data_IF_248833104123
#
_entry.id   IF_248833104123
#
_cell.length_a   1.000
_cell.length_b   1.000
_cell.length_c   1.000
_cell.angle_alpha   90.00
_cell.angle_beta   90.00
_cell.angle_gamma   90.00
#
_symmetry.space_group_name_H-M   'P 1'
#
loop_
_entity.id
_entity.type
_entity.pdbx_description
1 polymer ?
#
# COMPACT_ATOMS: atom_id res chain seq x y z
N UNK A 1 -92.41 5.32 -39.89
CA UNK A 1 -93.15 6.29 -38.61
C UNK A 1 -93.10 5.46 -37.68
N UNK A 2 -93.09 6.28 -36.68
CA UNK A 2 -92.80 5.49 -35.37
C UNK A 2 -92.69 4.35 -34.73
N UNK A 3 -91.93 3.97 -33.55
CA UNK A 3 -91.73 3.13 -32.51
C UNK A 3 -91.48 1.43 -33.03
N UNK A 4 -90.24 0.85 -32.33
CA UNK A 4 -90.22 1.02 -30.81
C UNK A 4 -88.85 0.18 -31.11
N UNK A 5 -88.38 0.56 -28.77
CA UNK A 5 -87.24 0.17 -28.48
C UNK A 5 -86.85 -2.18 -28.55
N UNK A 6 -85.73 -2.10 -28.86
CA UNK A 6 -85.37 -3.40 -28.26
C UNK A 6 -83.94 -2.87 -27.31
N UNK A 7 -83.90 -3.46 -26.68
CA UNK A 7 -82.41 -3.95 -25.39
C UNK A 7 -82.88 -5.13 -24.87
N UNK A 8 -82.31 -6.14 -25.18
CA UNK A 8 -82.21 -7.51 -24.20
C UNK A 8 -81.30 -7.23 -22.78
N UNK A 9 -82.43 -8.28 -22.00
CA UNK A 9 -82.32 -7.91 -20.86
C UNK A 9 -81.02 -9.43 -20.30
N UNK A 10 -80.12 -9.50 -20.41
CA UNK A 10 -78.87 -10.48 -20.01
C UNK A 10 -78.41 -10.70 -18.65
N UNK A 11 -79.12 -11.30 -17.74
CA UNK A 11 -78.77 -12.10 -16.45
C UNK A 11 -77.19 -12.53 -17.09
N UNK A 12 -76.16 -12.05 -16.04
CA UNK A 12 -74.60 -12.75 -16.24
C UNK A 12 -74.59 -12.62 -14.37
N UNK A 13 -74.61 -13.91 -14.27
CA UNK A 13 -73.98 -14.45 -12.44
C UNK A 13 -72.74 -13.83 -12.35
N UNK A 14 -72.77 -13.17 -10.87
CA UNK A 14 -71.68 -12.56 -10.45
C UNK A 14 -70.89 -13.80 -9.72
N UNK A 15 -69.95 -13.89 -9.82
CA UNK A 15 -68.75 -14.98 -9.26
C UNK A 15 -68.30 -13.92 -8.63
N UNK A 16 -68.68 -14.20 -7.15
CA UNK A 16 -67.64 -13.77 -6.04
C UNK A 16 -66.01 -13.76 -5.79
N UNK A 17 -65.27 -13.47 -6.64
CA UNK A 17 -63.96 -13.66 -6.04
C UNK A 17 -63.75 -12.91 -4.70
N UNK A 18 -63.41 -13.15 -3.44
CA UNK A 18 -63.40 -13.13 -2.65
C UNK A 18 -60.92 -13.35 -2.92
N UNK A 19 -60.70 -12.30 -3.01
CA UNK A 19 -59.83 -11.98 -3.26
C UNK A 19 -59.22 -11.68 -1.87
N UNK A 20 -58.39 -12.42 -0.92
CA UNK A 20 -57.60 -12.29 0.49
C UNK A 20 -56.30 -11.54 0.09
N UNK A 21 -56.11 -10.26 0.23
CA UNK A 21 -54.98 -9.81 -0.12
C UNK A 21 -53.79 -10.07 1.47
N UNK A 22 -53.06 -10.98 1.73
CA UNK A 22 -51.83 -11.32 2.16
C UNK A 22 -51.07 -10.24 1.47
N UNK A 23 -50.76 -9.33 2.38
CA UNK A 23 -49.46 -8.40 2.29
C UNK A 23 -48.40 -9.32 2.20
N UNK A 24 -47.70 -9.96 1.67
CA UNK A 24 -46.19 -10.39 1.82
C UNK A 24 -45.24 -8.58 1.40
N UNK A 25 -45.46 -8.29 2.76
CA UNK A 25 -43.79 -7.60 2.38
C UNK A 25 -42.79 -8.11 2.07
N UNK A 26 -42.51 -7.97 0.70
CA UNK A 26 -41.18 -8.34 0.29
C UNK A 26 -39.80 -7.57 0.84
N UNK A 27 -38.80 -8.20 0.90
CA UNK A 27 -37.51 -7.99 1.32
C UNK A 27 -37.94 -6.34 0.54
N UNK A 28 -37.29 -4.94 1.44
CA UNK A 28 -37.27 -3.68 0.75
C UNK A 28 -35.78 -4.20 0.54
N UNK A 29 -35.48 -3.48 -0.95
CA UNK A 29 -34.38 -3.68 -1.84
C UNK A 29 -34.04 -1.88 -1.41
N UNK A 30 -33.18 -2.05 -0.49
CA UNK A 30 -32.35 -0.95 0.04
C UNK A 30 -31.59 -0.72 -1.68
N UNK A 31 -32.10 -0.22 -2.50
CA UNK A 31 -31.71 0.82 -3.15
C UNK A 31 -31.84 2.22 -2.53
N UNK A 32 -31.11 2.77 -2.45
CA UNK A 32 -30.64 4.16 -1.65
C UNK A 32 -29.18 3.87 -2.33
N UNK A 33 -29.20 4.54 -3.60
CA UNK A 33 -27.75 5.51 -3.83
C UNK A 33 -27.78 6.81 -3.58
N UNK A 34 -27.64 6.77 -2.00
CA UNK A 34 -27.34 7.89 -0.91
C UNK A 34 -26.05 8.52 -1.56
N UNK A 35 -26.38 9.42 -2.28
CA UNK A 35 -24.96 10.05 -2.86
C UNK A 35 -24.18 10.28 -2.11
N UNK A 36 -22.41 10.22 -1.58
CA UNK A 36 -21.61 9.96 -0.61
C UNK A 36 -21.61 11.58 -0.28
N UNK A 37 -21.46 11.67 1.00
CA UNK A 37 -21.27 12.72 1.67
C UNK A 37 -19.52 12.95 1.66
N UNK A 38 -19.09 14.16 1.24
CA UNK A 38 -17.56 13.73 1.44
C UNK A 38 -17.19 14.67 2.31
N UNK A 39 -18.02 15.07 3.57
CA UNK A 39 -17.71 15.97 4.85
C UNK A 39 -17.49 15.15 6.03
N UNK A 40 -18.58 14.13 6.14
CA UNK A 40 -18.87 13.15 7.16
C UNK A 40 -17.23 11.87 7.36
N UNK A 41 -17.24 11.64 8.30
CA UNK A 41 -16.58 10.52 8.44
C UNK A 41 -16.90 9.28 8.25
N UNK A 42 -15.66 9.12 7.44
CA UNK A 42 -15.73 7.66 6.54
C UNK A 42 -16.02 7.08 7.43
N UNK A 43 -15.60 6.34 8.50
CA UNK A 43 -15.63 5.35 10.18
C UNK A 43 -16.94 5.17 10.74
N UNK A 44 -17.48 4.73 10.24
CA UNK A 44 -19.11 4.67 11.19
C UNK A 44 -18.93 3.51 12.11
N UNK A 45 -18.58 3.42 13.35
CA UNK A 45 -18.48 2.14 14.50
C UNK A 45 -19.76 1.46 14.40
N UNK A 46 -21.05 2.20 13.88
CA UNK A 46 -22.06 1.05 13.68
C UNK A 46 -22.22 0.38 13.03
N UNK A 47 -21.33 0.37 11.76
CA UNK A 47 -20.84 -0.35 10.99
C UNK A 47 -19.76 -1.62 10.77
N UNK A 48 -19.89 -2.19 10.68
CA UNK A 48 -18.93 -3.77 10.08
C UNK A 48 -17.59 -3.10 9.82
N UNK A 49 -16.14 -3.20 9.82
CA UNK A 49 -15.20 -2.84 8.85
C UNK A 49 -15.37 -3.07 7.45
N UNK A 50 -15.63 -3.95 6.95
CA UNK A 50 -16.45 -4.27 5.44
C UNK A 50 -17.00 -3.92 4.95
N UNK A 51 -18.30 -3.33 5.70
CA UNK A 51 -19.13 -2.00 5.22
C UNK A 51 -18.52 -1.04 4.90
N UNK A 52 -17.98 0.09 5.68
CA UNK A 52 -17.10 0.73 6.17
C UNK A 52 -16.37 0.78 4.49
N UNK A 53 -15.78 -0.24 4.13
CA UNK A 53 -14.51 0.01 3.15
C UNK A 53 -15.73 -0.36 1.92
N UNK A 54 -16.52 -1.32 2.00
CA UNK A 54 -17.92 -0.92 0.83
C UNK A 54 -17.94 0.02 0.06
N UNK A 55 -18.15 0.98 1.32
CA UNK A 55 -19.00 2.16 0.99
C UNK A 55 -17.74 3.15 0.18
N UNK A 56 -16.22 2.84 0.62
CA UNK A 56 -15.44 3.48 0.32
C UNK A 56 -15.09 2.86 -1.59
N UNK A 57 -15.35 1.72 -1.81
CA UNK A 57 -15.32 0.99 -3.05
C UNK A 57 -16.09 1.44 -3.71
N UNK A 58 -17.12 1.56 -3.15
CA UNK A 58 -18.59 2.29 -4.50
C UNK A 58 -18.39 3.32 -4.53
N UNK A 59 -17.48 3.94 -3.03
CA UNK A 59 -17.07 5.84 -4.21
C UNK A 59 -16.25 6.16 -5.23
N UNK A 60 -15.13 4.84 -4.67
CA UNK A 60 -14.02 4.66 -5.82
C UNK A 60 -14.29 4.53 -7.45
N UNK A 61 -15.40 3.85 -7.34
CA UNK A 61 -15.88 3.15 -8.68
C UNK A 61 -16.32 4.18 -9.39
N UNK A 62 -16.83 5.21 -8.62
CA UNK A 62 -17.70 5.97 -9.60
C UNK A 62 -16.88 6.82 -10.94
N UNK A 63 -15.77 6.95 -10.21
CA UNK A 63 -14.61 7.59 -11.07
C UNK A 63 -13.78 6.74 -11.87
N UNK A 64 -13.69 6.76 -13.46
CA UNK A 64 -11.90 6.24 -13.97
C UNK A 64 -10.93 5.60 -13.37
N UNK A 65 -10.70 6.69 -13.01
CA UNK A 65 -8.96 6.24 -12.07
C UNK A 65 -9.46 5.32 -10.99
N UNK A 66 -10.32 5.77 -9.59
CA UNK A 66 -10.60 5.15 -9.13
C UNK A 66 -11.06 3.39 -9.19
N UNK A 67 -12.06 3.54 -9.87
CA UNK A 67 -12.69 2.10 -10.97
C UNK A 67 -11.08 1.22 -11.56
N UNK A 68 -10.04 1.40 -11.73
CA UNK A 68 -9.07 1.31 -12.30
C UNK A 68 -7.98 0.83 -11.35
N UNK A 69 -7.75 1.38 -10.12
CA UNK A 69 -7.00 1.39 -9.08
C UNK A 69 -8.21 -0.13 -7.85
N UNK A 70 -8.76 -0.18 -7.89
CA UNK A 70 -9.51 -1.19 -7.45
C UNK A 70 -9.65 -2.54 -8.03
N UNK A 71 -9.51 -1.93 -9.72
CA UNK A 71 -9.40 -3.48 -10.36
C UNK A 71 -8.66 -4.10 -10.45
N UNK A 72 -7.38 -3.11 -10.42
CA UNK A 72 -5.77 -3.92 -10.35
C UNK A 72 -5.09 -4.19 -9.04
N UNK A 73 -5.74 -3.62 -7.53
CA UNK A 73 -6.14 -4.35 -6.29
C UNK A 73 -6.37 -5.33 -6.19
N UNK A 74 -7.75 -5.92 -6.70
CA UNK A 74 -8.53 -6.90 -6.55
C UNK A 74 -7.65 -8.25 -7.59
N UNK A 75 -7.17 -7.76 -8.41
CA UNK A 75 -6.30 -8.84 -9.55
C UNK A 75 -5.25 -8.99 -8.79
N UNK A 76 -4.28 -8.45 -8.26
CA UNK A 76 -3.12 -8.38 -7.02
C UNK A 76 -3.21 -9.15 -5.97
N UNK A 77 -4.72 -8.96 -5.47
CA UNK A 77 -5.12 -9.88 -4.17
C UNK A 77 -4.71 -11.08 -4.56
N UNK A 78 -5.80 -11.34 -5.75
CA UNK A 78 -6.28 -12.41 -6.11
C UNK A 78 -5.17 -13.69 -6.47
N UNK A 79 -4.18 -12.84 -7.33
CA UNK A 79 -2.95 -13.09 -7.31
C UNK A 79 -2.68 -14.07 -6.24
N UNK A 80 -2.88 -14.03 -5.17
CA UNK A 80 -2.27 -14.56 -3.75
C UNK A 80 -3.30 -15.10 -2.98
N UNK A 81 -4.58 -15.83 -3.94
CA UNK A 81 -5.03 -16.28 -3.37
C UNK A 81 -6.10 -15.72 -1.86
N UNK A 82 -6.17 -14.78 -2.09
CA UNK A 82 -7.03 -12.99 -1.67
C UNK A 82 -7.72 -12.68 -2.21
N UNK A 83 -8.71 -12.55 -1.54
CA UNK A 83 -9.66 -11.02 -1.88
C UNK A 83 -9.35 -9.97 -1.28
N UNK A 84 -10.12 -8.94 -1.80
CA UNK A 84 -9.62 -7.49 -1.63
C UNK A 84 -9.71 -7.29 -0.50
N UNK A 85 -10.94 -7.84 0.40
CA UNK A 85 -10.84 -7.75 1.95
C UNK A 85 -10.10 -8.06 2.83
N UNK A 86 -9.67 -8.90 2.38
CA UNK A 86 -8.35 -9.48 3.34
C UNK A 86 -7.05 -8.76 3.46
N UNK A 87 -6.64 -8.13 2.60
CA UNK A 87 -5.99 -7.07 2.35
C UNK A 87 -5.88 -5.83 3.25
N UNK A 88 -7.37 -5.29 2.98
CA UNK A 88 -7.90 -4.18 4.28
C UNK A 88 -7.93 -4.37 5.55
N UNK A 89 -7.49 -2.64 6.34
CA UNK A 89 -7.91 -3.00 8.11
C UNK A 89 -7.59 -1.35 8.23
N UNK A 90 -8.48 -1.50 9.28
CA UNK A 90 -8.25 0.14 9.92
C UNK A 90 -7.45 0.25 11.03
N UNK A 91 -6.66 1.26 10.58
CA UNK A 91 -5.53 1.95 11.76
C UNK A 91 -5.70 3.08 12.09
N UNK A 92 -4.31 3.60 13.09
CA UNK A 92 -4.40 5.20 13.58
C UNK A 92 -3.81 6.09 12.42
N UNK A 93 -3.34 5.43 11.42
CA UNK A 93 -2.46 6.40 9.67
C UNK A 93 -2.81 5.41 8.79
N UNK A 94 -2.98 5.82 8.10
CA UNK A 94 -3.10 5.38 6.33
C UNK A 94 -1.83 5.02 6.29
N UNK A 95 -1.29 3.61 6.17
CA UNK A 95 -0.12 3.09 5.41
C UNK A 95 -0.72 1.84 4.78
N UNK A 96 0.36 1.42 3.29
CA UNK A 96 0.91 0.00 3.45
C UNK A 96 1.89 -0.47 3.97
N UNK A 97 1.56 -1.45 4.50
CA UNK A 97 2.76 -2.29 5.22
C UNK A 97 3.21 -3.51 4.34
N UNK A 98 4.20 -3.74 3.78
CA UNK A 98 4.61 -4.41 3.35
C UNK A 98 5.73 -5.59 4.36
N UNK A 99 5.41 -6.22 4.38
CA UNK A 99 6.81 -7.27 5.48
C UNK A 99 7.08 -8.28 4.61
N UNK A 100 8.62 -8.51 4.26
CA UNK A 100 9.01 -9.48 3.92
C UNK A 100 9.36 -10.23 5.36
N UNK A 101 8.67 -11.61 4.99
CA UNK A 101 8.79 -12.75 6.28
C UNK A 101 10.14 -13.66 5.50
N UNK A 102 11.33 -13.79 6.53
CA UNK A 102 12.15 -14.79 6.02
C UNK A 102 12.34 -15.82 7.37
N UNK A 103 12.41 -17.09 6.77
CA UNK A 103 11.95 -18.58 7.93
C UNK A 103 13.09 -19.28 7.52
N UNK A 104 14.08 -19.57 8.44
CA UNK A 104 14.84 -21.02 8.20
C UNK A 104 14.30 -21.95 9.75
N UNK A 105 14.89 -22.79 9.61
CA UNK A 105 14.30 -23.87 10.62
C UNK A 105 16.15 -23.64 11.61
N UNK A 106 15.83 -24.11 12.50
CA UNK A 106 16.89 -24.10 13.99
C UNK A 106 17.69 -25.13 13.36
N UNK A 107 16.82 -26.52 12.51
CA UNK A 107 17.84 -27.86 12.57
C UNK A 107 18.64 -27.61 11.27
N UNK A 108 17.83 -26.58 10.34
CA UNK A 108 18.95 -26.30 8.55
C UNK A 108 18.39 -24.82 8.48
N UNK A 109 19.53 -24.08 9.62
CA UNK A 109 19.38 -22.38 9.13
C UNK A 109 20.16 -21.86 7.61
N UNK A 110 20.90 -22.81 6.90
CA UNK A 110 21.42 -22.27 5.59
C UNK A 110 19.87 -22.92 4.45
N UNK A 111 18.76 -23.37 4.91
CA UNK A 111 17.50 -23.34 3.93
C UNK A 111 16.70 -22.30 4.70
N UNK A 112 16.61 -20.85 3.47
CA UNK A 112 15.91 -19.80 3.89
C UNK A 112 14.70 -19.78 2.75
N UNK A 113 13.53 -19.98 3.41
CA UNK A 113 12.02 -19.14 2.18
C UNK A 113 12.31 -17.91 2.72
N UNK A 114 11.55 -16.86 1.53
CA UNK A 114 10.77 -16.02 2.05
C UNK A 114 9.20 -15.81 1.83
N UNK A 115 8.82 -15.12 2.08
CA UNK A 115 7.30 -14.92 1.94
C UNK A 115 7.06 -13.48 2.47
N UNK A 116 6.36 -12.68 1.09
CA UNK A 116 6.12 -11.30 1.04
C UNK A 116 4.40 -11.25 2.08
N UNK A 117 4.08 -10.05 2.56
CA UNK A 117 2.51 -9.87 3.21
C UNK A 117 2.42 -8.70 3.03
N UNK A 118 1.21 -8.11 2.50
CA UNK A 118 1.03 -6.87 2.51
C UNK A 118 -0.35 -6.20 3.04
N UNK A 119 -0.61 -5.34 3.54
CA UNK A 119 -1.73 -4.97 4.37
C UNK A 119 -2.09 -3.64 4.17
N UNK A 120 -3.13 -2.75 3.61
CA UNK A 120 -3.04 -1.85 3.12
C UNK A 120 -4.27 -1.46 4.83
N UNK A 121 -3.56 -0.17 5.57
CA UNK A 121 -4.55 0.27 6.76
C UNK A 121 -4.55 1.36 5.92
N UNK A 122 -5.83 2.30 6.39
CA UNK A 122 -6.43 3.63 6.57
C UNK A 122 -7.50 4.00 7.64
N UNK A 123 -6.39 5.53 8.13
CA UNK A 123 -6.84 5.89 9.18
C UNK A 123 -8.23 6.16 9.08
N UNK A 124 -9.10 5.56 10.44
CA UNK A 124 -10.34 5.88 10.74
C UNK A 124 -10.77 7.18 10.86
N UNK A 125 -9.77 8.06 11.30
CA UNK A 125 -9.98 9.59 11.50
C UNK A 125 -10.22 11.20 10.38
N UNK A 126 -10.16 9.87 8.89
CA UNK A 126 -10.48 10.97 7.87
C UNK A 126 -12.14 11.36 7.49
N UNK A 127 -12.08 12.45 7.00
CA UNK A 127 -13.41 12.39 6.74
C UNK A 127 -13.51 11.54 4.52
N UNK A 128 -14.52 11.38 4.76
CA UNK A 128 -15.03 10.63 3.55
C UNK A 128 -13.97 10.77 1.99
N UNK A 129 -14.00 12.11 1.78
CA UNK A 129 -13.03 12.59 0.54
C UNK A 129 -11.20 12.41 0.91
N UNK A 130 -11.18 12.75 1.70
CA UNK A 130 -9.34 12.40 2.19
C UNK A 130 -9.68 10.91 2.55
N UNK A 131 -10.18 10.00 3.00
CA UNK A 131 -10.60 8.64 3.09
C UNK A 131 -10.07 7.99 1.92
N UNK A 132 -11.38 8.63 0.71
CA UNK A 132 -10.77 7.79 -0.74
C UNK A 132 -10.00 8.25 -1.47
N UNK A 133 -9.30 8.87 -1.14
CA UNK A 133 -7.93 9.73 -1.82
C UNK A 133 -6.46 8.81 -1.06
N UNK A 134 -6.75 8.84 0.22
CA UNK A 134 -5.95 8.14 1.02
C UNK A 134 -5.65 6.70 0.43
N UNK A 135 -7.17 6.38 0.39
CA UNK A 135 -7.33 4.53 0.50
C UNK A 135 -6.75 4.18 -1.67
N UNK A 136 -7.20 5.41 -2.48
CA UNK A 136 -6.86 5.00 -3.67
C UNK A 136 -4.92 5.26 -4.02
N UNK A 137 -4.54 6.17 -2.54
CA UNK A 137 -2.83 6.40 -2.45
C UNK A 137 -2.33 4.80 -1.83
N UNK A 138 -2.82 4.38 -0.95
CA UNK A 138 -2.04 3.11 -0.42
C UNK A 138 -2.38 1.78 -1.25
N UNK A 139 -4.06 1.82 -2.17
CA UNK A 139 -4.03 0.42 -2.80
C UNK A 139 -2.81 1.00 -4.27
N UNK A 140 -2.66 1.93 -4.39
CA UNK A 140 -1.31 2.34 -5.68
C UNK A 140 -0.48 1.69 -5.23
N UNK A 141 0.42 2.28 -3.60
CA UNK A 141 1.74 1.27 -3.55
C UNK A 141 1.38 -0.07 -3.31
N UNK A 142 0.21 -0.96 -3.00
CA UNK A 142 -0.20 -2.29 -2.64
C UNK A 142 -0.16 -2.70 -3.61
N UNK A 143 -0.79 -2.01 -5.45
CA UNK A 143 -0.82 -3.11 -6.31
C UNK A 143 0.30 -2.81 -6.97
N UNK A 144 1.32 -1.95 -6.87
CA UNK A 144 2.31 -1.57 -8.13
C UNK A 144 4.01 -1.20 -7.32
N UNK A 145 3.32 -1.20 -6.00
CA UNK A 145 5.04 -1.33 -5.67
C UNK A 145 6.07 -2.42 -5.37
N UNK A 146 6.92 -2.88 -6.37
CA UNK A 146 7.72 -3.93 -6.55
C UNK A 146 8.53 -4.43 -4.85
N UNK A 147 8.16 -5.74 -4.65
CA UNK A 147 8.97 -6.32 -2.96
C UNK A 147 10.17 -6.16 -3.30
N UNK A 148 11.07 -5.77 -2.55
CA UNK A 148 12.34 -5.74 -2.21
C UNK A 148 12.45 -6.71 -1.46
N UNK A 149 14.40 -7.11 -1.42
CA UNK A 149 14.47 -8.03 -0.56
C UNK A 149 16.09 -7.12 -0.04
N UNK A 150 15.74 -7.31 1.23
CA UNK A 150 16.68 -6.28 1.86
C UNK A 150 18.15 -6.97 2.04
N UNK A 151 18.37 -8.59 1.94
CA UNK A 151 19.53 -9.49 1.72
C UNK A 151 19.85 -9.71 0.44
N UNK A 152 19.86 -9.22 -0.81
CA UNK A 152 20.06 -8.72 -2.10
C UNK A 152 21.63 -7.69 -2.12
N UNK A 153 22.26 -8.40 -2.38
CA UNK A 153 23.60 -7.31 -2.72
C UNK A 153 23.55 -5.77 -2.87
N UNK A 154 22.47 -5.86 -4.06
CA UNK A 154 22.08 -4.64 -4.65
C UNK A 154 21.31 -3.87 -4.03
N UNK A 155 20.93 -4.56 -2.69
CA UNK A 155 19.89 -3.56 -2.10
C UNK A 155 21.23 -2.34 -1.14
N UNK A 156 20.73 -1.31 -1.67
CA UNK A 156 21.77 0.34 -1.87
C UNK A 156 20.61 1.21 -1.48
N UNK A 157 21.16 1.80 -0.45
CA UNK A 157 20.14 3.26 0.37
C UNK A 157 20.03 4.05 -1.18
N UNK A 158 20.82 4.18 -2.18
CA UNK A 158 20.30 5.22 -2.95
C UNK A 158 19.01 4.56 -4.28
N UNK A 159 19.30 3.40 -4.47
CA UNK A 159 18.30 2.65 -5.38
C UNK A 159 16.85 2.22 -4.15
N UNK A 160 16.97 2.65 -3.01
CA UNK A 160 16.02 2.30 -2.09
C UNK A 160 15.06 3.59 -1.68
N UNK A 161 15.98 5.11 -1.72
CA UNK A 161 15.24 6.27 -1.93
C UNK A 161 14.76 6.36 -3.03
N UNK A 162 15.31 5.96 -4.90
CA UNK A 162 14.58 6.11 -5.75
C UNK A 162 13.64 5.29 -6.18
N UNK A 163 13.75 3.81 -5.54
CA UNK A 163 12.26 3.12 -5.64
C UNK A 163 11.30 3.73 -4.43
N UNK A 164 11.70 4.19 -3.12
CA UNK A 164 10.28 4.45 -2.59
C UNK A 164 9.59 6.33 -3.23
N UNK A 165 10.91 6.80 -3.56
CA UNK A 165 10.10 8.33 -4.19
C UNK A 165 9.41 8.30 -5.39
N UNK A 166 10.17 7.91 -6.38
CA UNK A 166 9.83 7.60 -7.94
C UNK A 166 9.76 6.52 -8.54
N UNK A 167 9.69 5.07 -7.98
CA UNK A 167 9.63 4.06 -8.69
C UNK A 167 8.72 3.57 -8.96
N UNK A 168 8.05 2.48 -9.26
CA UNK A 168 6.80 1.90 -9.61
C UNK A 168 5.78 1.93 -8.00
N UNK A 169 4.60 2.60 -8.46
CA UNK A 169 3.91 2.64 -7.53
C UNK A 169 4.72 2.64 -5.75
N UNK A 170 5.98 4.02 -6.07
CA UNK A 170 6.14 4.69 -5.27
C UNK A 170 5.48 5.92 -4.75
N UNK A 171 6.05 6.62 -4.09
CA UNK A 171 5.23 8.23 -3.66
C UNK A 171 4.41 8.86 -4.43
N UNK A 172 5.39 9.20 -5.85
CA UNK A 172 5.02 9.77 -6.36
C UNK A 172 4.21 9.01 -7.45
N UNK A 173 3.95 8.14 -7.88
CA UNK A 173 2.89 7.65 -8.69
C UNK A 173 1.91 7.58 -7.96
N UNK A 174 1.97 6.76 -6.56
CA UNK A 174 0.54 7.11 -5.66
C UNK A 174 -0.22 8.45 -5.46
N UNK A 175 0.57 9.53 -5.33
CA UNK A 175 -0.10 10.43 -5.02
C UNK A 175 -0.38 11.69 -6.53
N UNK A 176 0.07 10.84 -7.89
CA UNK A 176 -0.22 11.31 -9.00
C UNK A 176 -1.51 10.71 -9.13
N UNK A 177 -1.63 9.39 -9.18
CA UNK A 177 -3.08 8.41 -8.74
C UNK A 177 -4.19 9.34 -8.45
N UNK A 178 -4.11 9.70 -6.83
CA UNK A 178 -4.64 10.70 -5.87
C UNK A 178 -5.55 11.67 -6.20
N UNK A 179 -3.86 12.40 -7.04
CA UNK A 179 -4.55 14.01 -7.94
C UNK A 179 -5.27 13.69 -8.91
N UNK A 180 -5.28 12.20 -9.41
CA UNK A 180 -6.23 12.25 -10.79
C UNK A 180 -7.76 11.78 -10.24
N UNK A 181 -7.53 10.75 -9.03
CA UNK A 181 -9.22 10.53 -8.35
C UNK A 181 -9.73 12.20 -7.79
N UNK A 182 -9.17 12.75 -7.34
CA UNK A 182 -9.37 14.12 -6.53
C UNK A 182 -10.09 15.07 -7.97
N UNK A 183 -9.50 15.12 -9.07
CA UNK A 183 -9.74 16.20 -9.83
C UNK A 183 -11.19 15.67 -10.40
N UNK A 184 -11.20 14.04 -10.61
CA UNK A 184 -12.58 13.35 -11.34
C UNK A 184 -13.35 13.41 -10.32
N UNK A 185 -13.64 13.10 -8.67
CA UNK A 185 -14.34 13.23 -7.87
C UNK A 185 -14.78 14.16 -7.39
N UNK A 186 -14.04 15.31 -7.68
CA UNK A 186 -14.76 16.94 -6.98
C UNK A 186 -13.73 17.70 -8.22
N UNK A 187 -14.37 18.10 -9.05
CA UNK A 187 -13.53 19.17 -10.25
C UNK A 187 -14.11 20.86 -9.49
N UNK A 188 -12.86 21.37 -9.34
CA UNK A 188 -13.35 22.81 -8.58
C UNK A 188 -12.12 23.24 -7.68
N UNK A 189 -12.80 23.98 -6.56
CA UNK A 189 -12.11 24.42 -5.43
C UNK A 189 -11.08 23.80 -4.92
N UNK A 190 -11.92 22.30 -4.44
CA UNK A 190 -10.71 21.41 -3.79
C UNK A 190 -9.44 20.89 -4.13
N UNK A 191 -9.62 20.97 -5.61
CA UNK A 191 -8.25 20.69 -6.07
C UNK A 191 -7.42 21.63 -6.38
N UNK A 192 -7.81 22.98 -6.26
CA UNK A 192 -7.19 24.26 -6.39
C UNK A 192 -6.72 24.40 -4.87
N UNK A 193 -7.04 24.43 -3.82
CA UNK A 193 -6.85 24.25 -3.05
C UNK A 193 -5.78 23.13 -1.38
N UNK A 194 -5.93 22.11 -3.00
CA UNK A 194 -5.24 20.69 -2.03
C UNK A 194 -3.36 21.18 -2.98
N UNK A 195 -2.29 20.15 -2.49
CA UNK A 195 -0.78 20.27 -3.00
C UNK A 195 -1.14 19.43 -4.56
N UNK A 196 -2.18 18.88 -4.97
CA UNK A 196 -2.23 18.60 -6.28
C UNK A 196 -1.89 19.82 -7.42
N UNK A 197 -2.17 20.87 -7.01
CA UNK A 197 -1.70 22.32 -8.17
C UNK A 197 -0.07 22.32 -8.09
N UNK A 198 0.50 21.71 -7.13
CA UNK A 198 1.79 21.96 -7.19
C UNK A 198 2.58 20.84 -8.60
N UNK A 199 1.95 19.84 -8.49
CA UNK A 199 2.28 18.91 -10.08
C UNK A 199 1.35 18.93 -10.81
N UNK A 200 0.79 19.93 -10.89
CA UNK A 200 -0.35 20.04 -12.58
C UNK A 200 0.37 21.11 -13.21
N UNK A 201 0.54 20.50 -14.84
CA UNK A 201 1.11 21.15 -15.65
C UNK A 201 0.20 21.65 -16.41
N UNK A 202 -0.24 22.56 -17.08
CA UNK A 202 -0.81 23.25 -17.73
C UNK A 202 -0.59 22.91 -19.08
N UNK A 203 0.45 22.97 -19.50
CA UNK A 203 0.81 22.77 -21.03
C UNK A 203 -0.17 20.85 -21.35
N UNK A 204 0.38 20.62 -20.65
CA UNK A 204 -0.45 18.85 -20.61
C UNK A 204 -2.32 18.57 -20.51
N UNK A 205 -2.34 19.05 -19.47
CA UNK A 205 -3.51 19.87 -18.76
C UNK A 205 -4.24 18.52 -17.44
N UNK A 206 -3.05 18.12 -16.91
CA UNK A 206 -2.74 17.19 -16.41
C UNK A 206 -1.51 16.76 -15.22
N UNK A 207 -1.54 15.69 -14.16
CA UNK A 207 -0.39 16.02 -13.27
C UNK A 207 0.69 15.24 -13.83
N UNK A 208 1.78 16.01 -14.04
CA UNK A 208 3.39 15.55 -13.89
C UNK A 208 4.12 14.89 -13.00
N UNK A 209 4.14 13.67 -13.42
CA UNK A 209 5.55 12.93 -12.53
C UNK A 209 6.74 13.73 -12.45
N UNK A 210 7.64 14.39 -13.74
CA UNK A 210 8.39 15.14 -13.22
C UNK A 210 8.49 16.35 -12.70
N UNK A 211 7.41 17.36 -12.34
CA UNK A 211 6.91 17.92 -11.18
C UNK A 211 6.67 17.45 -10.01
N UNK A 212 5.99 16.22 -9.96
CA UNK A 212 6.20 15.58 -8.25
C UNK A 212 7.71 14.57 -7.89
N UNK A 213 8.56 14.58 -8.81
CA UNK A 213 9.64 13.97 -8.66
C UNK A 213 10.62 15.43 -8.00
N UNK A 214 10.60 16.65 -8.42
CA UNK A 214 11.01 17.54 -8.41
C UNK A 214 10.07 18.08 -6.84
N UNK A 215 8.66 18.25 -6.78
CA UNK A 215 8.86 18.81 -5.26
C UNK A 215 8.94 17.60 -3.96
N UNK A 216 9.17 16.16 -4.49
CA UNK A 216 9.28 14.91 -3.59
C UNK A 216 10.69 15.27 -2.72
N UNK A 217 11.49 15.59 -3.90
CA UNK A 217 13.29 15.48 -3.19
C UNK A 217 13.29 16.77 -2.48
N UNK A 218 12.60 17.87 -2.35
CA UNK A 218 12.95 18.98 -1.27
C UNK A 218 12.83 18.35 -0.22
N UNK A 219 13.78 18.68 0.33
CA UNK A 219 13.78 18.38 2.17
C UNK A 219 14.00 19.45 2.65
N UNK A 220 14.50 20.75 2.58
CA UNK A 220 14.20 22.28 3.20
C UNK A 220 15.19 21.94 4.15
N UNK A 221 15.15 22.42 5.78
CA UNK A 221 16.21 22.22 6.73
C UNK A 221 16.77 20.80 7.27
N UNK A 222 16.48 19.90 6.35
CA UNK A 222 16.86 18.44 6.51
C UNK A 222 18.10 18.48 5.62
N UNK A 223 18.11 19.07 4.50
CA UNK A 223 18.88 18.68 3.45
C UNK A 223 20.48 18.68 3.75
N UNK A 224 21.36 19.06 4.89
CA UNK A 224 22.49 19.03 5.40
C UNK A 224 22.59 18.02 5.97
N UNK A 225 21.34 17.31 7.19
CA UNK A 225 21.38 15.94 7.79
C UNK A 225 21.49 14.95 6.61
N UNK A 226 20.69 15.20 5.72
CA UNK A 226 20.76 14.37 4.16
C UNK A 226 22.08 14.32 3.85
N UNK A 227 22.92 15.51 3.19
CA UNK A 227 23.96 14.73 2.81
C UNK A 227 24.82 14.51 3.52
N UNK A 228 25.00 14.51 4.58
CA UNK A 228 25.48 13.65 6.04
C UNK A 228 25.11 12.49 5.96
N UNK A 229 24.03 11.89 5.70
CA UNK A 229 23.52 10.22 5.38
C UNK A 229 24.21 9.96 4.40
N UNK A 230 24.24 10.56 3.29
CA UNK A 230 25.21 10.44 2.14
C UNK A 230 26.11 9.93 2.16
N UNK A 231 27.14 10.64 3.11
CA UNK A 231 28.36 10.54 2.78
C UNK A 231 28.54 9.15 3.95
N UNK A 232 27.74 9.12 5.07
CA UNK A 232 27.46 7.79 6.00
C UNK A 232 27.66 6.43 5.25
N UNK A 233 26.22 6.26 3.87
CA UNK A 233 26.50 5.64 3.67
C UNK A 233 26.86 5.09 2.09
N UNK A 234 27.85 5.61 1.70
CA UNK A 234 28.37 6.01 0.78
C UNK A 234 27.01 5.77 -0.40
N UNK A 235 26.56 6.96 -0.67
CA UNK A 235 25.82 7.38 -1.68
C UNK A 235 26.19 8.98 -2.30
N UNK A 236 26.39 9.24 -3.51
CA UNK A 236 27.39 10.36 -4.32
C UNK A 236 25.95 11.08 -4.15
N UNK A 237 25.83 12.42 -4.02
CA UNK A 237 25.06 13.48 -4.13
C UNK A 237 24.60 13.52 -6.05
N UNK A 238 25.28 12.96 -6.46
CA UNK A 238 25.03 13.06 -8.13
C UNK A 238 23.89 11.69 -8.34
N UNK A 239 24.00 10.71 -7.50
CA UNK A 239 23.20 9.53 -7.74
C UNK A 239 22.15 10.30 -7.37
N UNK A 240 21.15 11.09 -6.83
CA UNK A 240 19.89 11.49 -6.55
C UNK A 240 20.30 13.41 -6.67
N UNK A 241 20.37 13.56 -7.78
CA UNK A 241 20.45 15.17 -8.08
C UNK A 241 19.14 16.14 -8.10
N UNK A 242 17.88 15.36 -7.64
CA UNK A 242 16.97 16.17 -7.44
C UNK A 242 16.95 16.88 -5.99
N UNK A 243 17.46 15.97 -5.33
CA UNK A 243 17.67 16.58 -3.62
C UNK A 243 17.96 17.87 -3.55
N UNK A 244 17.13 18.72 -3.03
CA UNK A 244 17.91 20.17 -2.55
C UNK A 244 16.78 20.53 -1.34
N UNK A 245 17.54 21.74 -0.34
CA UNK A 245 17.04 22.56 0.35
C UNK A 245 15.81 23.17 0.32
N UNK A 246 14.69 23.12 -1.18
CA UNK A 246 13.39 23.58 -1.22
C UNK A 246 12.64 23.03 -0.07
N UNK A 247 11.82 24.25 0.44
CA UNK A 247 10.43 23.61 1.22
C UNK A 247 9.55 22.41 0.80
N UNK A 248 9.78 22.01 2.20
CA UNK A 248 9.43 20.23 1.63
C UNK A 248 7.93 20.51 2.30
N UNK A 249 7.10 20.22 1.19
CA UNK A 249 5.71 20.08 1.25
C UNK A 249 5.43 18.39 1.45
N UNK A 250 6.02 17.75 1.16
CA UNK A 250 5.84 16.08 1.08
C UNK A 250 6.09 15.54 2.39
N UNK A 251 5.45 14.95 3.22
CA UNK A 251 6.24 14.22 4.41
C UNK A 251 5.68 13.27 4.76
N UNK A 252 6.11 12.31 4.94
CA UNK A 252 5.86 10.85 4.95
C UNK A 252 5.27 10.45 6.30
N UNK A 253 3.81 10.07 6.41
CA UNK A 253 2.89 9.61 7.10
C UNK A 253 3.41 9.03 8.41
N UNK A 254 4.27 7.81 7.93
CA UNK A 254 5.33 7.33 9.11
C UNK A 254 6.47 7.97 9.75
N UNK A 255 6.85 8.84 9.41
CA UNK A 255 8.65 9.45 9.55
C UNK A 255 8.29 10.59 10.10
N UNK A 256 6.93 11.36 9.64
CA UNK A 256 7.18 13.02 9.61
C UNK A 256 7.92 13.67 9.31
N UNK A 257 8.62 13.40 8.38
CA UNK A 257 9.81 13.92 7.59
C UNK A 257 9.88 13.59 6.31
N UNK A 258 10.56 14.56 5.47
CA UNK A 258 10.55 14.42 4.31
C UNK A 258 10.76 13.25 3.23
N UNK A 259 10.18 12.72 2.15
CA UNK A 259 10.27 11.62 1.85
C UNK A 259 11.63 10.87 1.56
N UNK A 260 12.87 11.39 0.69
CA UNK A 260 14.14 10.92 1.09
C UNK A 260 14.87 10.65 2.46
N UNK A 261 14.68 11.41 3.37
CA UNK A 261 15.12 11.63 4.42
C UNK A 261 14.16 10.68 5.36
N UNK A 262 13.31 10.17 5.32
CA UNK A 262 11.83 9.49 5.26
C UNK A 262 12.66 7.93 5.13
N UNK A 263 12.82 8.01 4.10
CA UNK A 263 13.84 6.84 3.04
C UNK A 263 14.95 5.89 3.53
N UNK A 264 16.00 7.32 4.19
CA UNK A 264 16.77 6.73 4.60
C UNK A 264 16.80 5.94 5.88
N UNK A 265 15.75 6.63 7.27
CA UNK A 265 15.41 6.39 8.25
C UNK A 265 14.83 4.96 8.38
N UNK A 266 13.94 4.45 7.36
CA UNK A 266 13.18 3.42 7.08
C UNK A 266 14.38 2.36 6.47
N UNK A 267 15.30 2.45 5.29
CA UNK A 267 16.56 2.07 4.98
C UNK A 267 16.91 0.93 6.19
N UNK A 268 17.70 2.60 6.99
CA UNK A 268 18.96 1.98 8.11
C UNK A 268 17.63 1.21 9.47
N UNK A 269 16.12 1.43 9.72
CA UNK A 269 15.77 0.30 10.57
C UNK A 269 15.53 -1.08 9.79
N UNK A 270 15.08 -0.99 8.59
CA UNK A 270 15.29 -2.66 7.63
C UNK A 270 16.72 -2.66 8.14
N UNK A 271 17.82 -2.44 7.76
CA UNK A 271 19.29 -3.04 7.62
C UNK A 271 19.75 -3.38 9.12
N UNK A 272 19.05 -2.67 10.49
CA UNK A 272 19.47 -3.00 11.55
C UNK A 272 18.23 -4.28 12.09
N UNK A 273 17.18 -4.56 11.72
CA UNK A 273 16.78 -5.91 11.49
C UNK A 273 17.28 -6.89 10.98
N UNK A 274 17.94 -6.63 9.64
CA UNK A 274 18.32 -7.49 8.72
C UNK A 274 20.03 -7.99 9.56
N UNK A 275 20.77 -7.16 10.11
CA UNK A 275 21.84 -7.22 10.76
C UNK A 275 21.43 -8.16 11.90
N UNK A 276 20.95 -7.67 12.38
CA UNK A 276 20.48 -8.75 14.20
C UNK A 276 20.04 -10.38 13.55
N UNK A 277 19.09 -10.62 12.44
CA UNK A 277 18.70 -11.63 11.96
C UNK A 277 19.90 -12.43 11.28
N UNK A 278 21.07 -12.22 10.55
CA UNK A 278 22.08 -12.49 10.10
C UNK A 278 22.88 -12.68 11.25
N UNK A 279 23.35 -11.82 12.07
CA UNK A 279 24.33 -12.45 13.61
C UNK A 279 23.87 -13.63 14.28
N UNK A 280 22.15 -13.96 14.52
CA UNK A 280 21.86 -14.63 15.11
C UNK A 280 22.15 -16.00 14.32
N UNK A 281 22.05 -16.00 12.99
CA UNK A 281 21.60 -16.85 11.52
C UNK A 281 23.14 -17.81 11.80
N UNK A 282 24.33 -16.30 11.83
CA UNK A 282 25.64 -16.90 11.73
C UNK A 282 25.85 -17.27 13.46
N UNK A 283 25.92 -17.01 14.42
CA UNK A 283 25.81 -17.73 15.58
C UNK A 283 25.38 -19.13 15.63
N UNK A 284 24.13 -19.63 15.33
CA UNK A 284 23.41 -20.79 15.41
C UNK A 284 24.32 -21.76 14.28
N UNK A 285 24.80 -21.15 13.28
CA UNK A 285 26.36 -22.33 12.49
C UNK A 285 27.25 -22.26 13.14
N UNK A 286 27.95 -21.11 13.73
CA UNK A 286 29.18 -21.30 14.20
C UNK A 286 28.73 -22.24 15.59
N UNK A 287 27.77 -22.26 16.51
CA UNK A 287 27.72 -23.60 17.44
C UNK A 287 27.57 -24.81 16.90
N UNK A 288 27.41 -25.00 15.73
CA UNK A 288 26.99 -26.62 14.95
C UNK A 288 28.52 -26.95 14.46
N UNK A 289 28.98 -25.82 14.37
CA UNK A 289 30.96 -26.68 14.07
C UNK A 289 31.71 -26.78 15.40
N UNK A 290 31.09 -26.20 16.50
CA UNK A 290 31.80 -26.19 17.24
C UNK A 290 31.76 -27.30 17.94
N UNK A 291 29.86 -28.12 17.94
CA UNK A 291 29.53 -29.27 18.75
C UNK A 291 29.59 -30.30 18.03
N UNK A 292 29.80 -30.84 16.91
CA UNK A 292 29.97 -32.17 16.23
C UNK A 292 30.46 -32.91 17.17
N UNK A 293 30.02 -34.07 16.94
CA UNK A 293 30.77 -35.52 17.60
C UNK A 293 31.63 -35.89 15.92
N UNK A 294 33.24 -36.59 16.18
CA UNK A 294 34.08 -36.94 15.58
C UNK A 294 33.11 -37.93 14.64
N UNK A 295 32.28 -38.81 15.10
CA UNK A 295 31.64 -40.18 14.94
C UNK A 295 30.25 -40.40 14.04
N UNK A 296 29.74 -38.75 13.67
CA UNK A 296 28.34 -38.71 13.52
C UNK A 296 28.01 -37.91 11.92
N UNK A 297 29.12 -36.96 11.70
CA UNK A 297 28.90 -36.39 10.25
C UNK A 297 30.03 -36.72 9.26
N UNK A 298 30.00 -36.77 7.61
CA UNK A 298 30.79 -37.31 6.73
C UNK A 298 31.92 -36.06 6.51
N UNK A 299 33.15 -36.32 6.55
CA UNK A 299 33.91 -34.94 6.10
C UNK A 299 33.58 -34.25 4.90
N UNK A 300 32.60 -34.78 4.04
CA UNK A 300 32.02 -33.79 3.07
C UNK A 300 31.02 -33.43 3.57
N UNK A 301 29.86 -33.39 4.77
CA UNK A 301 29.61 -32.32 5.29
C UNK A 301 30.01 -31.07 6.10
N UNK A 302 31.27 -32.06 6.81
CA UNK A 302 32.10 -31.04 7.71
C UNK A 302 32.23 -29.65 6.60
N UNK A 303 32.97 -29.92 5.59
CA UNK A 303 33.54 -29.33 4.60
C UNK A 303 32.32 -27.91 4.03
N UNK A 304 31.17 -28.40 3.67
CA UNK A 304 29.98 -28.01 3.03
C UNK A 304 29.24 -26.69 4.56
N UNK A 305 29.29 -27.35 5.50
CA UNK A 305 29.13 -26.73 6.28
C UNK A 305 30.05 -25.18 6.97
N UNK A 306 31.14 -25.58 6.69
CA UNK A 306 32.20 -24.63 7.22
C UNK A 306 32.07 -23.76 6.21
N UNK A 307 32.52 -23.84 4.71
CA UNK A 307 31.95 -23.26 3.56
C UNK A 307 30.73 -22.47 3.29
N UNK A 308 29.42 -23.00 3.48
CA UNK A 308 28.56 -22.40 3.95
C UNK A 308 28.66 -21.00 5.13
N UNK A 309 29.22 -21.29 6.19
CA UNK A 309 29.44 -20.69 7.21
C UNK A 309 29.85 -19.18 6.83
N UNK A 310 31.58 -20.05 6.15
CA UNK A 310 32.27 -18.56 5.42
C UNK A 310 31.84 -17.60 4.56
N UNK A 311 30.42 -18.24 3.58
CA UNK A 311 29.49 -17.30 3.35
C UNK A 311 28.58 -16.67 3.19
N UNK A 312 28.21 -17.12 4.33
CA UNK A 312 26.86 -16.27 5.18
C UNK A 312 27.73 -15.09 6.34
N UNK A 313 29.08 -15.83 6.66
CA UNK A 313 29.80 -14.20 7.42
C UNK A 313 30.20 -13.47 6.70
N UNK A 314 30.83 -13.47 5.40
CA UNK A 314 31.33 -12.54 4.56
C UNK A 314 30.25 -11.97 3.64
N UNK A 315 29.17 -12.13 3.37
CA UNK A 315 27.91 -11.18 3.24
C UNK A 315 27.23 -10.76 4.13
N UNK A 316 27.38 -10.72 5.56
CA UNK A 316 27.08 -10.39 6.62
C UNK A 316 27.60 -9.43 6.90
N UNK A 317 29.45 -9.36 6.74
CA UNK A 317 30.37 -8.33 6.85
C UNK A 317 30.15 -7.24 6.18
N UNK A 318 30.23 -7.85 4.83
CA UNK A 318 30.15 -6.84 3.42
C UNK A 318 28.51 -5.66 3.82
N UNK A 319 27.36 -6.23 3.98
CA UNK A 319 26.41 -5.71 4.48
C UNK A 319 25.85 -4.70 5.68
N UNK A 320 26.53 -5.43 6.46
CA UNK A 320 26.41 -4.90 8.17
C UNK A 320 27.45 -4.28 8.91
N UNK A 321 28.72 -3.98 8.19
CA UNK A 321 30.09 -3.61 8.75
C UNK A 321 29.74 -2.35 8.70
N UNK A 322 28.99 -1.33 7.87
CA UNK A 322 28.38 -0.22 8.06
C UNK A 322 28.00 0.21 8.91
N UNK A 323 27.00 -1.05 9.42
CA UNK A 323 25.88 -0.28 10.26
C UNK A 323 26.40 -0.07 11.73
N UNK A 324 27.55 -1.28 12.03
CA UNK A 324 28.14 -1.50 13.60
C UNK A 324 28.96 -0.27 14.20
N UNK A 325 28.97 0.51 13.49
CA UNK A 325 29.68 1.61 14.19
C UNK A 325 28.83 3.10 14.73
N UNK A 326 27.20 2.29 14.86
CA UNK A 326 26.65 3.32 14.86
C UNK A 326 25.98 3.21 16.54
N UNK A 327 26.27 2.35 17.22
CA UNK A 327 26.35 2.40 19.05
C UNK A 327 27.50 3.07 19.65
#
# INVERSE_FOLDING_TARGET
MHKSTYTYFTFFFSLAFIASSTAFAGPKVFDIDEAINFNEAWYKKSLTEEENFRNLIKGLKTVPTGAKVISKASEKAAQHGLTLFDILATGEGSLTDTTLVRRFQASNPTNVVYETKSKVYLSRHLKTLDALLDFAHELTHFTYREPFNPYDSRFHLKDFIKSTVEGRGGEVDAFMVECKVLKELSPGEAFNRSSCQKVFDTKIGGVSKELGIQEFYKVGDHFKDLQLDFKKYSVNEEDIPQASNGNALFISSAWGLPYPVAAVKEYVNIMDRVCKNDKNRISLMQERLGRTPASSESSLEINKNAQDFRLMFEDFKSRCQRFAISN
#
